data_IF_149720249793
#
_entry.id   IF_149720249793
#
_cell.length_a   1.000
_cell.length_b   1.000
_cell.length_c   1.000
_cell.angle_alpha   90.00
_cell.angle_beta   90.00
_cell.angle_gamma   90.00
#
_symmetry.space_group_name_H-M   'P 1'
#
loop_
_entity.id
_entity.type
_entity.pdbx_description
1 polymer ?
#
# COMPACT_ATOMS: atom_id res chain seq x y z
N UNK A 1 11.46 0.74 -46.59
CA UNK A 1 13.08 0.68 -47.09
C UNK A 1 13.68 -0.09 -45.76
N UNK A 2 15.22 -0.49 -46.61
CA UNK A 2 16.26 -0.98 -44.87
C UNK A 2 16.79 0.26 -44.24
N UNK A 3 16.67 1.29 -45.34
CA UNK A 3 17.70 2.35 -44.94
C UNK A 3 16.59 3.47 -43.90
N UNK A 4 15.31 3.29 -44.15
CA UNK A 4 14.29 4.25 -43.09
C UNK A 4 13.38 3.33 -42.22
N UNK A 5 13.72 1.90 -42.26
CA UNK A 5 12.85 0.61 -41.09
C UNK A 5 13.23 0.73 -39.76
N UNK A 6 13.65 1.57 -39.72
CA UNK A 6 14.56 1.50 -38.24
C UNK A 6 14.26 3.07 -38.00
N UNK A 7 14.39 3.59 -38.62
CA UNK A 7 14.15 5.32 -38.24
C UNK A 7 12.28 6.00 -37.71
N UNK A 8 12.45 6.29 -36.79
CA UNK A 8 11.01 7.15 -36.33
C UNK A 8 11.09 8.18 -37.62
N UNK A 9 9.50 8.92 -37.73
CA UNK A 9 9.20 9.58 -39.18
C UNK A 9 9.63 11.12 -38.10
N UNK A 10 10.17 11.22 -37.38
CA UNK A 10 10.39 12.26 -36.89
C UNK A 10 12.25 12.75 -37.54
N UNK A 11 12.48 11.47 -37.53
CA UNK A 11 14.23 11.25 -38.29
C UNK A 11 13.86 11.31 -39.80
N UNK A 12 13.12 10.75 -40.43
CA UNK A 12 12.71 10.49 -41.61
C UNK A 12 12.54 11.25 -42.10
N UNK A 13 11.44 12.56 -41.74
CA UNK A 13 11.49 13.66 -42.39
C UNK A 13 12.32 14.64 -42.69
N UNK A 14 13.10 15.20 -41.49
CA UNK A 14 14.37 16.18 -42.15
C UNK A 14 15.53 15.37 -42.62
N UNK A 15 15.89 14.13 -42.66
CA UNK A 15 16.57 13.56 -44.02
C UNK A 15 16.33 13.60 -45.23
N UNK A 16 14.82 13.18 -45.30
CA UNK A 16 14.22 13.09 -46.81
C UNK A 16 14.42 14.97 -47.10
N UNK A 17 14.40 15.64 -46.08
CA UNK A 17 14.49 17.02 -46.80
C UNK A 17 16.18 17.36 -46.86
N UNK A 18 16.70 17.30 -46.31
CA UNK A 18 18.28 17.26 -46.61
C UNK A 18 18.30 16.59 -47.83
N UNK A 19 18.01 16.40 -48.83
CA UNK A 19 17.92 15.03 -49.61
C UNK A 19 17.12 16.41 -50.61
N UNK A 20 16.35 17.15 -50.70
CA UNK A 20 15.28 18.16 -51.47
C UNK A 20 14.17 17.60 -51.58
N UNK A 21 13.79 16.27 -50.73
CA UNK A 21 12.41 15.70 -51.28
C UNK A 21 11.54 16.33 -49.30
N UNK A 22 10.21 16.52 -49.74
CA UNK A 22 9.15 16.35 -48.74
C UNK A 22 7.89 15.71 -49.42
N UNK A 23 7.66 14.87 -48.27
CA UNK A 23 7.24 13.56 -48.64
C UNK A 23 5.97 14.07 -48.17
N UNK A 24 5.88 14.10 -46.78
CA UNK A 24 4.21 14.36 -45.65
C UNK A 24 5.16 14.90 -44.46
N UNK A 25 4.08 15.42 -43.65
CA UNK A 25 4.66 15.53 -42.24
C UNK A 25 4.74 14.62 -41.56
N UNK A 26 5.44 14.85 -40.24
CA UNK A 26 5.75 13.90 -39.21
C UNK A 26 3.96 13.26 -38.76
N UNK A 27 3.15 13.56 -38.83
CA UNK A 27 2.21 13.44 -38.24
C UNK A 27 1.66 12.67 -39.35
N UNK A 28 1.57 13.26 -40.61
CA UNK A 28 1.41 12.19 -41.76
C UNK A 28 1.48 11.07 -41.57
N UNK A 29 2.97 10.79 -41.74
CA UNK A 29 3.84 9.25 -41.86
C UNK A 29 3.44 8.36 -40.61
N UNK A 30 3.61 8.75 -38.98
CA UNK A 30 2.47 8.29 -38.06
C UNK A 30 1.10 8.04 -38.36
N UNK A 31 0.51 8.47 -39.20
CA UNK A 31 -1.19 8.35 -39.45
C UNK A 31 -1.10 6.71 -40.55
N UNK A 32 -0.14 6.77 -41.25
CA UNK A 32 0.11 5.79 -42.41
C UNK A 32 0.42 4.74 -41.64
N UNK A 33 1.75 4.82 -40.91
CA UNK A 33 2.22 3.60 -40.29
C UNK A 33 1.31 3.09 -38.98
N UNK A 34 0.66 3.71 -38.97
CA UNK A 34 -0.62 3.21 -37.75
C UNK A 34 -1.85 2.16 -38.88
N UNK A 35 -2.51 3.13 -39.60
CA UNK A 35 -3.05 2.25 -40.58
C UNK A 35 -2.67 1.08 -40.97
N UNK A 36 -1.23 1.07 -41.34
CA UNK A 36 -0.88 -0.02 -41.98
C UNK A 36 -0.24 -0.60 -41.21
N UNK A 37 -0.63 -0.75 -39.69
CA UNK A 37 -0.23 -2.04 -38.49
C UNK A 37 1.35 -1.84 -38.40
N UNK A 38 2.32 -1.13 -38.61
CA UNK A 38 3.73 -0.86 -38.93
C UNK A 38 4.47 0.34 -37.52
N UNK A 39 3.33 0.76 -36.54
CA UNK A 39 3.85 1.32 -35.86
C UNK A 39 4.14 0.39 -34.63
N UNK A 40 5.64 -0.26 -34.36
CA UNK A 40 6.01 -1.15 -33.31
C UNK A 40 6.77 -0.54 -32.38
N UNK A 41 6.49 -0.25 -31.46
CA UNK A 41 7.12 0.56 -30.32
C UNK A 41 8.56 -0.94 -30.04
N UNK A 42 9.57 -0.08 -30.04
CA UNK A 42 10.81 -0.90 -29.68
C UNK A 42 10.82 -2.06 -28.99
N UNK A 43 9.88 -1.97 -28.29
CA UNK A 43 9.75 -2.94 -26.70
C UNK A 43 8.70 -3.82 -27.20
N UNK A 44 7.89 -3.96 -28.19
CA UNK A 44 6.99 -4.57 -28.59
C UNK A 44 7.18 -6.16 -29.01
N UNK A 45 8.44 -6.28 -29.36
CA UNK A 45 8.66 -7.64 -29.80
C UNK A 45 8.83 -8.32 -28.23
N UNK A 46 8.92 -8.45 -26.64
CA UNK A 46 8.85 -8.67 -25.96
C UNK A 46 7.00 -9.11 -25.96
N UNK A 47 6.33 -10.05 -26.16
CA UNK A 47 4.94 -10.25 -25.54
C UNK A 47 4.53 -10.08 -24.00
N UNK A 48 3.63 -9.07 -23.66
CA UNK A 48 3.49 -8.60 -22.64
C UNK A 48 3.51 -10.11 -21.59
N UNK A 49 4.20 -9.76 -20.62
CA UNK A 49 3.87 -10.55 -19.17
C UNK A 49 2.43 -10.29 -18.52
N UNK A 50 1.59 -11.78 -19.24
CA UNK A 50 0.54 -11.53 -18.19
C UNK A 50 0.86 -11.68 -17.29
N UNK A 51 0.74 -10.11 -16.26
CA UNK A 51 0.93 -9.90 -14.46
C UNK A 51 -0.19 -10.05 -13.93
N UNK A 52 -0.37 -11.57 -13.43
CA UNK A 52 -1.33 -12.22 -12.62
C UNK A 52 -1.50 -11.78 -11.52
N UNK A 53 -2.85 -10.77 -11.03
CA UNK A 53 -2.92 -10.54 -9.63
C UNK A 53 -2.68 -11.40 -8.57
N UNK A 54 -1.82 -11.03 -7.29
CA UNK A 54 -1.70 -11.44 -6.53
C UNK A 54 -2.60 -11.88 -6.00
N UNK A 55 -2.68 -13.38 -5.12
CA UNK A 55 -3.70 -14.16 -4.45
C UNK A 55 -4.05 -12.90 -3.73
N UNK A 56 -5.89 -12.97 -3.67
CA UNK A 56 -6.57 -12.20 -2.38
C UNK A 56 -6.30 -12.86 -0.75
N UNK A 57 -5.94 -12.15 -0.01
CA UNK A 57 -5.63 -12.51 0.83
C UNK A 57 -6.75 -11.82 1.97
N UNK A 58 -7.09 -12.35 3.08
CA UNK A 58 -7.74 -11.89 3.99
C UNK A 58 -7.44 -11.69 5.63
N UNK A 59 -7.58 -10.92 6.12
CA UNK A 59 -7.32 -11.42 7.80
C UNK A 59 -8.46 -10.53 8.90
N UNK A 60 -8.99 -12.02 9.60
CA UNK A 60 -9.90 -11.26 10.54
C UNK A 60 -9.92 -11.69 11.77
N UNK A 61 -8.73 -11.18 12.34
CA UNK A 61 -8.02 -11.20 13.50
C UNK A 61 -6.56 -10.50 13.69
N UNK A 62 -5.59 -10.42 14.59
CA UNK A 62 -4.39 -9.79 14.62
C UNK A 62 -3.36 -10.91 14.41
N UNK A 63 -2.35 -10.70 14.02
CA UNK A 63 -1.46 -11.73 13.78
C UNK A 63 -1.39 -12.56 12.74
N UNK A 64 -2.45 -12.64 11.74
CA UNK A 64 -2.76 -13.71 10.15
C UNK A 64 -2.18 -12.94 9.11
N UNK A 65 -2.57 -11.44 8.98
CA UNK A 65 -1.79 -11.21 7.77
C UNK A 65 -1.22 -9.26 7.93
N UNK A 66 0.25 -9.41 8.17
CA UNK A 66 1.31 -8.38 7.99
C UNK A 66 2.07 -8.26 6.77
N UNK A 67 1.80 -7.06 6.47
CA UNK A 67 2.86 -5.81 5.39
C UNK A 67 3.38 -5.57 6.23
N UNK A 68 4.95 -5.53 5.16
CA UNK A 68 6.00 -4.52 5.41
C UNK A 68 6.73 -4.26 4.35
N UNK A 69 7.22 -2.74 4.61
CA UNK A 69 8.32 -2.13 3.66
C UNK A 69 9.20 -1.46 4.58
N UNK A 70 10.38 -0.48 3.62
CA UNK A 70 10.98 -0.01 4.18
C UNK A 70 10.83 1.29 3.09
N UNK A 71 11.32 2.40 4.31
CA UNK A 71 11.03 3.86 4.14
C UNK A 71 12.46 4.32 3.97
N UNK A 72 13.45 5.29 3.33
CA UNK A 72 13.91 6.40 4.07
C UNK A 72 13.87 7.85 4.73
N UNK A 73 14.79 7.71 5.35
CA UNK A 73 14.59 8.87 6.70
C UNK A 73 15.90 9.59 5.96
N UNK A 74 15.90 10.87 5.07
CA UNK A 74 17.24 12.30 4.78
C UNK A 74 17.99 11.97 6.35
N UNK A 75 19.16 12.06 5.48
CA UNK A 75 19.98 11.97 6.69
C UNK A 75 20.86 13.52 6.44
N UNK A 76 21.51 14.26 7.26
CA UNK A 76 22.10 15.74 6.68
C UNK A 76 22.98 15.76 6.04
N UNK A 77 23.87 14.54 5.00
CA UNK A 77 24.36 14.02 3.84
C UNK A 77 23.78 13.66 3.02
N UNK A 78 23.66 14.44 1.73
CA UNK A 78 22.48 14.75 0.62
C UNK A 78 23.29 13.43 0.10
N UNK A 79 21.86 12.52 -0.63
CA UNK A 79 21.96 10.82 -0.91
C UNK A 79 22.37 10.26 0.16
N UNK A 80 22.55 10.31 1.44
CA UNK A 80 22.45 9.25 2.59
C UNK A 80 21.46 9.14 2.84
N UNK A 81 20.87 7.89 3.11
CA UNK A 81 19.33 7.85 4.05
C UNK A 81 19.65 6.51 5.13
N UNK A 82 18.90 6.86 6.34
CA UNK A 82 18.46 5.92 7.03
C UNK A 82 17.41 5.20 6.59
N UNK A 83 17.36 3.86 7.07
CA UNK A 83 16.20 3.16 6.01
C UNK A 83 15.30 2.33 7.31
N UNK A 84 13.98 2.50 7.05
CA UNK A 84 12.99 2.52 8.15
C UNK A 84 12.53 1.25 7.87
N UNK A 85 12.36 0.30 8.60
CA UNK A 85 12.02 -1.01 8.57
C UNK A 85 10.54 -1.32 9.01
N UNK A 86 9.32 -1.14 8.64
CA UNK A 86 8.21 -1.47 9.27
C UNK A 86 7.33 -2.36 9.13
N UNK A 87 6.47 -3.04 9.87
CA UNK A 87 6.00 -4.03 9.60
C UNK A 87 4.20 -3.76 10.73
N UNK A 88 3.30 -4.03 9.92
CA UNK A 88 1.55 -3.41 10.21
C UNK A 88 1.35 -5.05 10.16
N UNK A 89 0.25 -4.87 11.39
CA UNK A 89 -0.65 -5.61 11.38
C UNK A 89 -1.77 -5.33 10.43
N UNK A 90 -2.44 -6.35 9.21
CA UNK A 90 -3.55 -5.46 8.27
C UNK A 90 -4.77 -5.37 9.22
N UNK A 91 -5.31 -6.54 10.07
CA UNK A 91 -6.32 -6.27 10.57
C UNK A 91 -6.53 -5.21 11.40
N UNK A 92 -5.76 -4.37 12.47
CA UNK A 92 -5.84 -3.89 13.59
C UNK A 92 -5.40 -2.78 13.14
N UNK A 93 -4.25 -2.58 12.27
CA UNK A 93 -3.69 -1.00 11.77
C UNK A 93 -1.99 -1.04 12.69
N UNK A 94 -1.88 -1.96 13.81
CA UNK A 94 -0.85 -2.08 14.58
C UNK A 94 0.65 -2.03 13.96
N UNK A 95 1.05 -1.33 14.23
CA UNK A 95 2.72 -1.25 13.84
C UNK A 95 3.42 -2.14 14.65
N UNK A 96 3.84 -3.69 14.40
CA UNK A 96 3.99 -4.77 15.02
C UNK A 96 5.39 -4.90 15.21
N UNK A 97 5.95 -4.36 14.77
CA UNK A 97 7.61 -4.48 14.34
C UNK A 97 8.39 -3.10 13.35
N UNK A 98 9.58 -2.62 14.17
CA UNK A 98 10.03 -1.62 13.31
C UNK A 98 11.48 -1.73 13.82
N UNK A 99 12.55 -1.03 13.36
CA UNK A 99 14.00 -0.46 13.21
C UNK A 99 14.36 0.17 12.57
N UNK A 100 15.01 1.18 12.84
CA UNK A 100 15.96 2.21 11.87
C UNK A 100 17.53 1.49 11.54
N UNK A 101 17.98 1.26 10.54
CA UNK A 101 19.68 0.99 10.03
C UNK A 101 19.79 2.14 9.07
N UNK A 102 21.44 1.82 9.49
CA UNK A 102 21.80 2.75 8.33
C UNK A 102 22.15 1.54 7.12
N UNK A 103 21.87 0.81 7.06
CA UNK A 103 21.37 -0.06 5.12
C UNK A 103 20.39 -0.88 5.23
N UNK A 104 20.06 -1.31 4.31
CA UNK A 104 19.21 -2.60 3.48
C UNK A 104 19.87 -3.68 3.65
N UNK A 105 19.22 -4.57 4.28
CA UNK A 105 19.31 -5.81 4.30
C UNK A 105 18.94 -6.80 4.85
N UNK A 106 18.33 -7.74 3.98
CA UNK A 106 17.45 -9.22 4.58
C UNK A 106 17.76 -9.74 6.07
N UNK A 107 18.86 -10.07 6.14
CA UNK A 107 19.36 -9.82 7.46
C UNK A 107 19.15 -8.98 8.71
N UNK A 108 18.95 -8.06 8.52
CA UNK A 108 17.82 -7.26 9.47
C UNK A 108 16.20 -7.69 9.59
N UNK A 109 16.00 -7.51 8.33
CA UNK A 109 14.59 -7.88 8.41
C UNK A 109 14.13 -9.03 8.82
N UNK A 110 15.32 -10.23 8.73
CA UNK A 110 15.16 -11.05 9.86
C UNK A 110 14.90 -11.05 11.09
N UNK A 111 15.83 -9.89 11.48
CA UNK A 111 15.92 -10.14 12.79
C UNK A 111 14.60 -9.58 13.45
N UNK A 112 14.94 -8.35 12.64
CA UNK A 112 12.85 -7.39 12.88
C UNK A 112 11.70 -9.08 12.83
N UNK A 113 12.07 -9.36 12.38
CA UNK A 113 10.68 -10.75 11.81
C UNK A 113 10.47 -11.84 13.32
N UNK A 114 12.09 -12.17 13.62
CA UNK A 114 12.13 -13.00 14.92
C UNK A 114 11.98 -11.87 16.25
N UNK A 115 11.79 -10.99 16.32
CA UNK A 115 11.39 -10.24 16.99
C UNK A 115 10.15 -10.10 17.34
N UNK A 116 9.49 -9.83 16.35
CA UNK A 116 8.00 -9.33 16.03
C UNK A 116 7.46 -11.07 16.79
N UNK A 117 8.04 -13.07 15.79
CA UNK A 117 7.11 -13.60 16.28
C UNK A 117 7.09 -13.62 17.74
N UNK A 118 8.29 -13.55 18.51
CA UNK A 118 8.31 -13.68 20.05
C UNK A 118 7.47 -12.85 20.77
N UNK A 119 7.56 -11.46 20.33
CA UNK A 119 6.88 -10.45 20.97
C UNK A 119 5.21 -10.55 21.31
N UNK A 120 4.95 -11.06 19.78
CA UNK A 120 3.11 -11.10 19.68
C UNK A 120 3.37 -12.58 19.76
N UNK A 121 3.71 -13.27 20.17
CA UNK A 121 3.62 -14.64 20.21
C UNK A 121 2.93 -15.57 19.16
N UNK A 122 3.41 -15.16 18.29
CA UNK A 122 2.58 -15.71 16.91
C UNK A 122 3.58 -17.66 16.74
N UNK A 123 2.22 -18.25 15.98
CA UNK A 123 2.61 -19.39 16.49
C UNK A 123 2.85 -20.19 14.77
N UNK A 124 3.77 -20.79 14.83
CA UNK A 124 4.31 -21.41 13.40
C UNK A 124 2.83 -21.44 12.19
N UNK A 125 3.08 -20.88 10.94
CA UNK A 125 1.81 -21.31 10.03
C UNK A 125 0.49 -20.44 10.20
N UNK A 126 0.51 -19.75 11.14
CA UNK A 126 -0.08 -18.50 12.14
C UNK A 126 -0.27 -16.76 10.76
N UNK A 127 0.63 -16.89 10.21
CA UNK A 127 0.95 -15.22 10.07
C UNK A 127 1.41 -15.94 8.02
N UNK A 128 0.78 -14.74 7.73
CA UNK A 128 1.07 -14.46 6.08
C UNK A 128 2.15 -12.51 6.06
N UNK A 129 3.15 -13.01 5.69
CA UNK A 129 3.98 -11.91 5.73
C UNK A 129 3.72 -11.40 4.35
N UNK A 130 3.29 -10.30 4.03
CA UNK A 130 3.31 -9.28 2.16
C UNK A 130 4.17 -8.39 2.64
N UNK A 131 4.80 -8.29 1.73
CA UNK A 131 6.14 -7.29 0.87
C UNK A 131 6.00 -7.16 -0.18
N UNK A 132 6.48 -5.79 -0.57
CA UNK A 132 6.95 -5.27 -2.45
C UNK A 132 7.95 -6.39 -2.86
N UNK A 133 8.90 -6.43 -4.30
CA UNK A 133 9.18 -7.37 -5.13
C UNK A 133 11.00 -6.59 -4.31
N UNK A 134 11.23 -5.92 -3.90
CA UNK A 134 12.59 -5.01 -3.47
C UNK A 134 13.74 -6.38 -3.22
N UNK A 135 14.94 -6.13 -3.42
CA UNK A 135 15.85 -6.97 -2.95
C UNK A 135 16.00 -7.76 -1.10
N UNK A 136 15.90 -6.92 -0.52
CA UNK A 136 15.99 -6.94 0.95
C UNK A 136 14.46 -8.14 1.15
N UNK A 137 13.51 -7.60 0.46
CA UNK A 137 12.36 -8.64 0.75
C UNK A 137 12.58 -10.12 0.11
N UNK A 138 13.33 -10.66 -1.00
CA UNK A 138 13.52 -11.78 -1.38
C UNK A 138 14.97 -12.33 -1.16
N UNK A 139 15.67 -11.55 -0.50
CA UNK A 139 17.53 -11.95 0.11
C UNK A 139 16.63 -13.68 1.05
N UNK A 140 17.86 -14.50 0.37
CA UNK A 140 17.70 -16.25 1.01
C UNK A 140 17.65 -15.80 2.64
N UNK A 141 18.38 -14.72 3.30
CA UNK A 141 18.41 -15.32 4.53
C UNK A 141 16.93 -14.90 5.23
N UNK A 142 16.29 -14.35 4.58
CA UNK A 142 14.69 -13.38 5.19
C UNK A 142 14.01 -14.71 4.73
N UNK A 143 13.94 -15.12 3.46
CA UNK A 143 13.13 -16.60 3.22
C UNK A 143 13.66 -17.78 3.88
N UNK A 144 15.20 -17.97 4.07
CA UNK A 144 15.01 -19.23 5.15
C UNK A 144 14.69 -18.83 6.65
N UNK A 145 14.78 -17.38 7.39
CA UNK A 145 13.80 -17.52 8.51
C UNK A 145 12.67 -17.72 8.38
N UNK A 146 11.89 -16.83 7.40
CA UNK A 146 10.46 -16.76 7.26
C UNK A 146 9.97 -18.47 7.27
N UNK A 147 10.83 -18.98 6.45
CA UNK A 147 10.52 -21.11 6.43
C UNK A 147 10.48 -21.25 7.61
N UNK A 148 12.07 -21.04 8.78
CA UNK A 148 12.55 -21.67 9.85
C UNK A 148 11.26 -20.61 11.13
N UNK A 149 10.62 -19.84 10.92
CA UNK A 149 9.35 -19.57 11.43
C UNK A 149 7.97 -19.94 11.16
N UNK A 150 7.82 -20.57 10.26
CA UNK A 150 6.30 -21.31 9.68
C UNK A 150 5.85 -19.87 9.66
N UNK A 151 6.55 -18.42 8.94
CA UNK A 151 5.87 -17.49 7.81
C UNK A 151 5.63 -17.95 6.88
N UNK A 152 4.37 -17.32 6.16
CA UNK A 152 3.83 -17.65 4.48
C UNK A 152 4.55 -16.43 4.01
N UNK A 153 5.68 -16.09 3.31
CA UNK A 153 5.80 -15.25 2.49
C UNK A 153 4.58 -14.79 1.17
N UNK A 154 4.67 -13.63 1.00
CA UNK A 154 3.49 -13.22 0.24
C UNK A 154 4.04 -11.93 -0.89
N UNK A 155 4.17 -11.83 -1.69
CA UNK A 155 4.40 -10.57 -2.67
C UNK A 155 3.93 -9.58 -3.85
N UNK A 156 3.82 -8.92 -3.76
CA UNK A 156 3.50 -7.82 -4.79
C UNK A 156 3.64 -8.06 -5.87
N UNK A 157 3.30 -7.66 -7.25
CA UNK A 157 2.98 -7.65 -8.56
C UNK A 157 4.84 -6.97 -9.06
N UNK A 158 5.58 -7.03 -9.68
CA UNK A 158 6.62 -6.14 -10.04
C UNK A 158 6.38 -4.58 -10.63
N UNK A 159 6.75 -3.82 -10.14
CA UNK A 159 6.35 -2.39 -10.32
C UNK A 159 4.94 -2.32 -10.37
N UNK A 160 4.00 -2.71 -9.43
CA UNK A 160 2.84 -2.37 -8.64
C UNK A 160 2.18 -2.28 -7.63
N UNK A 161 2.89 -0.53 -7.13
CA UNK A 161 2.17 -0.08 -5.71
C UNK A 161 1.78 -0.12 -5.23
N UNK A 162 0.06 -0.32 -5.83
CA UNK A 162 -1.00 -0.67 -5.75
C UNK A 162 -1.27 -2.19 -4.79
N UNK A 163 -0.39 -3.03 -4.84
CA UNK A 163 -0.27 -4.35 -4.44
C UNK A 163 -0.12 -4.22 -2.45
N UNK A 164 0.55 -3.13 -2.44
CA UNK A 164 0.69 -2.72 -1.02
C UNK A 164 0.51 -1.85 -0.51
N UNK A 165 -0.82 -1.47 -0.59
CA UNK A 165 -1.51 -0.25 0.22
C UNK A 165 -1.55 -0.05 1.49
N UNK A 166 -1.42 -1.23 2.59
CA UNK A 166 -0.95 -0.47 4.03
C UNK A 166 0.10 0.15 4.71
N UNK A 167 1.16 -0.81 3.75
CA UNK A 167 2.73 0.15 4.28
C UNK A 167 2.78 1.54 3.28
N UNK A 168 2.23 2.05 2.22
CA UNK A 168 2.16 3.24 1.28
C UNK A 168 1.48 4.08 2.61
N UNK A 169 0.04 3.63 2.65
CA UNK A 169 -0.92 4.63 4.14
C UNK A 169 -0.04 4.73 4.73
N UNK A 170 0.11 3.77 5.57
CA UNK A 170 1.36 4.20 6.79
C UNK A 170 2.28 5.19 6.42
N UNK A 171 2.88 5.63 5.82
CA UNK A 171 4.11 6.00 5.50
C UNK A 171 3.68 7.88 4.76
N UNK A 172 2.38 7.73 4.11
CA UNK A 172 1.90 8.90 4.48
C UNK A 172 1.74 9.55 5.66
N UNK A 173 0.81 8.90 6.52
CA UNK A 173 0.29 8.97 7.34
C UNK A 173 1.74 9.70 8.60
N UNK A 174 2.50 9.16 8.94
CA UNK A 174 4.09 9.62 9.02
C UNK A 174 4.61 10.59 8.32
N UNK A 175 4.86 10.63 7.48
CA UNK A 175 5.18 11.95 6.60
C UNK A 175 4.80 13.25 6.31
N UNK A 176 3.55 12.87 6.14
CA UNK A 176 2.77 14.26 6.26
C UNK A 176 2.20 14.62 7.18
N UNK A 177 2.46 14.23 8.49
CA UNK A 177 1.87 14.57 10.11
C UNK A 177 2.53 15.82 10.00
N UNK A 178 1.77 16.80 10.93
CA UNK A 178 2.58 18.36 10.98
C UNK A 178 4.16 17.71 12.14
N UNK A 179 4.23 17.13 13.06
CA UNK A 179 4.82 16.38 13.74
C UNK A 179 6.43 15.80 12.91
N UNK A 180 6.30 15.87 11.54
CA UNK A 180 7.06 15.09 10.36
C UNK A 180 8.32 16.52 10.86
N UNK A 181 9.70 15.72 11.62
CA UNK A 181 10.60 16.80 11.12
C UNK A 181 10.64 17.51 9.91
N UNK A 182 11.01 18.83 10.04
CA UNK A 182 11.08 19.55 8.52
C UNK A 182 12.66 19.54 8.21
N UNK A 183 13.53 18.85 8.93
CA UNK A 183 15.05 19.26 8.80
C UNK A 183 15.82 17.39 8.87
N UNK A 184 16.29 16.97 8.30
CA UNK A 184 17.15 15.71 8.07
C UNK A 184 17.44 15.32 9.84
N UNK A 185 17.40 14.25 9.57
CA UNK A 185 18.07 13.16 11.11
C UNK A 185 19.34 13.18 11.14
N UNK A 186 19.89 14.43 12.07
CA UNK A 186 21.83 14.18 12.73
C UNK A 186 21.89 12.81 12.77
N UNK A 187 21.36 11.83 13.28
CA UNK A 187 21.90 10.71 13.49
C UNK A 187 21.39 9.31 13.56
N UNK A 188 21.38 8.07 13.47
CA UNK A 188 20.71 7.36 13.56
C UNK A 188 20.21 7.22 14.81
N UNK A 189 20.47 7.72 16.32
CA UNK A 189 19.58 7.64 17.16
C UNK A 189 18.50 8.39 17.60
N UNK A 190 18.85 9.57 16.69
CA UNK A 190 17.64 10.44 16.39
C UNK A 190 16.64 9.91 16.05
N UNK A 191 17.14 9.50 14.56
CA UNK A 191 15.73 8.65 13.79
C UNK A 191 14.91 8.23 14.74
N UNK A 192 15.83 6.92 15.75
CA UNK A 192 15.05 5.39 15.90
C UNK A 192 14.34 6.53 17.11
N UNK A 193 14.62 7.44 18.05
CA UNK A 193 14.00 8.10 19.13
C UNK A 193 12.23 8.77 18.39
N UNK A 194 12.93 9.39 17.59
CA UNK A 194 11.51 10.30 16.32
C UNK A 194 10.68 8.86 15.92
N UNK A 195 11.22 8.17 15.37
CA UNK A 195 10.15 7.03 15.11
C UNK A 195 9.44 6.25 16.18
N UNK A 196 10.28 5.88 17.62
CA UNK A 196 9.88 5.55 18.52
C UNK A 196 8.50 6.35 18.65
N UNK A 197 8.55 7.38 19.04
CA UNK A 197 7.82 8.42 19.45
C UNK A 197 6.25 8.77 18.72
N UNK A 198 6.83 8.57 17.25
CA UNK A 198 5.66 7.92 16.12
C UNK A 198 4.72 6.97 16.23
N UNK A 199 5.33 5.85 16.11
CA UNK A 199 4.68 4.32 16.83
C UNK A 199 3.99 4.37 17.56
N UNK A 200 4.30 5.21 19.18
CA UNK A 200 3.97 4.81 20.14
C UNK A 200 2.65 6.16 20.04
N UNK A 201 2.72 7.32 19.59
CA UNK A 201 1.39 7.49 19.02
C UNK A 201 0.35 7.37 18.08
N UNK A 202 0.63 6.53 16.99
CA UNK A 202 -0.08 5.98 15.93
C UNK A 202 -0.24 4.72 16.50
N UNK A 203 0.19 4.07 17.49
CA UNK A 203 -0.38 2.17 17.98
C UNK A 203 -1.36 3.00 18.82
N UNK A 204 -1.04 4.03 19.88
CA UNK A 204 -1.90 4.47 21.50
C UNK A 204 -2.88 5.35 21.42
N UNK A 205 -2.42 6.51 20.68
CA UNK A 205 -3.56 7.57 20.54
C UNK A 205 -4.00 8.06 18.79
N UNK A 206 -3.45 7.87 17.76
CA UNK A 206 -4.15 7.74 16.60
C UNK A 206 -5.45 6.84 16.21
N UNK A 207 -6.58 7.67 15.75
CA UNK A 207 -7.82 7.41 16.06
C UNK A 207 -8.02 6.83 14.59
N UNK A 208 -7.97 5.69 13.88
CA UNK A 208 -7.88 5.24 12.22
C UNK A 208 -9.12 5.21 12.28
N UNK A 209 -9.45 6.01 10.80
CA UNK A 209 -11.03 6.05 10.49
C UNK A 209 -11.34 4.87 9.43
N UNK A 210 -10.27 3.78 8.85
CA UNK A 210 -10.78 2.24 8.48
C UNK A 210 -11.10 1.31 9.95
N UNK A 211 -10.67 1.53 11.24
CA UNK A 211 -10.88 0.95 12.08
C UNK A 211 -12.21 1.41 12.98
N UNK A 212 -12.79 2.45 12.49
CA UNK A 212 -14.29 3.15 13.09
C UNK A 212 -13.47 4.23 14.43
N UNK A 213 -12.34 4.42 13.70
CA UNK A 213 -11.84 5.64 14.79
C UNK A 213 -11.64 4.93 16.57
N UNK A 214 -10.99 3.85 16.57
CA UNK A 214 -10.11 2.84 17.38
C UNK A 214 -8.75 2.64 17.67
N UNK A 215 -7.94 3.12 18.76
CA UNK A 215 -6.33 2.71 17.83
C UNK A 215 -6.15 1.63 17.29
N UNK A 216 -5.24 1.47 16.66
CA UNK A 216 -4.34 0.45 16.53
C UNK A 216 -4.73 -0.59 17.86
N UNK A 217 -3.77 0.08 18.77
CA UNK A 217 -3.36 -1.09 19.90
C UNK A 217 -4.90 -1.50 20.92
N UNK A 218 -5.79 -0.54 20.72
CA UNK A 218 -7.13 -1.20 21.39
C UNK A 218 -7.79 -2.30 19.96
N UNK A 219 -7.91 -2.04 18.99
CA UNK A 219 -8.41 -3.33 17.97
C UNK A 219 -7.44 -4.05 18.25
N UNK A 220 -6.14 -4.24 18.27
CA UNK A 220 -4.93 -5.50 18.41
C UNK A 220 -5.44 -6.18 19.50
N UNK A 221 -6.08 -5.80 20.46
CA UNK A 221 -6.22 -6.03 22.24
C UNK A 221 -7.94 -6.58 22.12
N UNK A 222 -8.52 -6.73 20.53
CA UNK A 222 -9.58 -6.82 20.57
C UNK A 222 -10.68 -6.08 21.24
N UNK A 223 -10.32 -4.99 22.17
CA UNK A 223 -11.57 -4.18 23.02
C UNK A 223 -11.96 -3.24 21.89
N UNK A 224 -11.94 -2.75 20.76
CA UNK A 224 -12.60 -2.20 19.78
C UNK A 224 -14.31 -2.33 19.86
N UNK A 225 -14.73 -3.81 19.76
CA UNK A 225 -16.08 -4.32 20.10
C UNK A 225 -17.17 -3.53 21.00
N UNK A 226 -16.29 -3.56 22.77
CA UNK A 226 -16.79 -2.99 23.54
C UNK A 226 -17.02 -0.71 23.01
N UNK A 227 -15.77 -0.86 22.69
CA UNK A 227 -15.51 0.85 22.83
C UNK A 227 -16.85 1.09 21.61
N UNK A 228 -16.54 0.34 20.55
CA UNK A 228 -17.55 0.84 19.85
C UNK A 228 -19.01 0.98 19.94
N UNK A 229 -19.83 -0.12 20.84
CA UNK A 229 -20.93 -0.28 21.70
C UNK A 229 -21.30 0.64 22.76
N UNK A 230 -20.56 0.99 22.95
CA UNK A 230 -20.56 2.31 23.88
C UNK A 230 -20.82 3.58 23.18
N UNK A 231 -19.91 3.75 22.42
CA UNK A 231 -20.31 4.83 21.04
C UNK A 231 -21.32 4.96 20.62
N UNK A 232 -22.08 3.31 19.65
CA UNK A 232 -23.36 3.49 19.78
C UNK A 232 -24.21 4.28 20.70
N UNK A 233 -24.41 3.61 21.80
CA UNK A 233 -25.22 3.96 22.63
C UNK A 233 -25.12 5.40 23.05
N UNK A 234 -24.32 5.95 23.05
CA UNK A 234 -24.44 7.78 23.15
C UNK A 234 -24.59 7.95 22.05
N UNK A 235 -24.31 7.56 20.75
CA UNK A 235 -25.06 8.23 19.41
C UNK A 235 -26.84 7.94 20.00
N UNK A 236 -27.39 7.09 19.70
CA UNK A 236 -28.71 6.51 19.75
C UNK A 236 -28.98 7.24 20.99
N UNK A 237 -28.41 7.71 22.46
CA UNK A 237 -29.33 8.55 23.70
C UNK A 237 -29.27 9.86 22.82
N UNK A 238 -28.48 10.67 22.36
CA UNK A 238 -28.22 11.26 22.03
C UNK A 238 -29.32 12.08 20.69
N UNK A 239 -29.33 11.35 19.93
CA UNK A 239 -30.75 11.02 18.89
C UNK A 239 -32.42 11.23 19.71
N UNK A 240 -32.23 10.26 20.53
CA UNK A 240 -33.25 10.13 21.09
C UNK A 240 -33.42 11.29 21.51
N UNK A 241 -32.75 12.28 22.37
CA UNK A 241 -33.04 13.76 22.86
C UNK A 241 -33.32 14.56 21.87
N UNK A 242 -32.37 14.59 20.99
CA UNK A 242 -32.63 15.78 19.95
C UNK A 242 -33.10 15.24 18.46
N UNK A 243 -34.19 14.58 18.24
CA UNK A 243 -34.08 14.21 17.05
C UNK A 243 -34.58 14.56 15.95
N UNK A 244 -34.80 16.61 15.88
CA UNK A 244 -34.77 17.40 14.77
C UNK A 244 -33.05 17.34 14.77
N UNK A 245 -32.41 17.25 15.30
CA UNK A 245 -30.90 17.41 14.76
C UNK A 245 -30.14 16.17 13.95
N UNK A 246 -30.90 15.24 13.65
CA UNK A 246 -30.59 14.13 12.66
C UNK A 246 -31.48 13.94 11.41
N UNK A 247 -31.38 13.82 10.33
CA UNK A 247 -31.88 13.72 9.25
C UNK A 247 -32.16 12.52 8.84
N UNK A 248 -31.65 11.14 9.55
CA UNK A 248 -31.22 9.93 9.31
C UNK A 248 -30.53 8.97 10.41
N UNK A 249 -30.53 8.01 9.81
CA UNK A 249 -29.33 6.85 11.12
C UNK A 249 -28.54 7.38 11.65
N UNK A 250 -27.79 7.22 12.93
CA UNK A 250 -26.97 7.77 13.70
C UNK A 250 -25.61 7.04 12.61
N UNK A 251 -24.41 6.69 12.89
CA UNK A 251 -23.54 6.86 12.63
C UNK A 251 -23.29 5.17 12.76
N UNK A 252 -22.49 4.38 11.99
CA UNK A 252 -22.18 3.10 11.99
C UNK A 252 -21.26 2.39 12.55
N UNK A 253 -21.09 2.22 13.97
CA UNK A 253 -20.19 1.51 14.89
C UNK A 253 -19.99 0.28 14.66
N UNK A 254 -20.53 -0.38 14.29
CA UNK A 254 -20.27 -1.90 13.93
C UNK A 254 -18.53 -2.14 13.26
N UNK A 255 -17.77 -3.35 14.04
CA UNK A 255 -17.25 -3.63 13.90
C UNK A 255 -16.26 -4.16 12.28
N UNK A 256 -15.08 -3.83 12.25
CA UNK A 256 -15.13 -4.39 10.60
C UNK A 256 -14.54 -5.95 10.87
N UNK A 257 -15.19 -6.92 10.63
CA UNK A 257 -14.71 -8.09 11.04
C UNK A 257 -13.49 -8.74 10.19
N UNK A 258 -13.64 -8.35 8.85
CA UNK A 258 -12.85 -8.89 7.46
C UNK A 258 -11.73 -7.74 7.27
N UNK A 259 -10.37 -8.10 7.01
CA UNK A 259 -10.16 -6.95 6.13
C UNK A 259 -9.06 -7.43 4.60
N UNK A 260 -9.44 -7.16 4.02
CA UNK A 260 -8.82 -7.61 2.57
C UNK A 260 -7.46 -6.78 2.19
N UNK A 261 -6.48 -7.69 1.44
CA UNK A 261 -5.86 -7.55 0.82
C UNK A 261 -5.88 -8.13 -0.80
N UNK A 262 -5.48 -7.00 -1.85
CA UNK A 262 -5.84 -7.33 -3.17
C UNK A 262 -7.21 -8.04 -3.48
N UNK A 263 -8.20 -7.65 -3.11
CA UNK A 263 -9.55 -8.90 -3.63
C UNK A 263 -9.85 -8.93 -5.05
N UNK A 264 -10.24 -9.97 -5.47
CA UNK A 264 -10.37 -10.40 -6.84
C UNK A 264 -11.43 -9.68 -7.53
N UNK A 265 -12.25 -8.98 -6.83
CA UNK A 265 -13.29 -8.11 -7.14
C UNK A 265 -13.63 -6.92 -5.92
N UNK A 266 -13.74 -5.72 -7.04
CA UNK A 266 -13.67 -4.41 -6.13
C UNK A 266 -14.89 -4.39 -5.04
N UNK A 267 -14.94 -4.86 -3.94
CA UNK A 267 -15.90 -4.54 -3.05
C UNK A 267 -16.68 -2.76 -3.63
N UNK A 268 -18.33 -3.45 -4.16
CA UNK A 268 -18.82 -2.56 -4.40
C UNK A 268 -18.88 -1.46 -3.51
N UNK A 269 -18.21 0.15 -3.61
CA UNK A 269 -18.25 0.89 -2.56
C UNK A 269 -19.73 1.31 -2.56
N UNK A 270 -20.36 1.57 -1.31
CA UNK A 270 -21.93 2.12 -0.45
C UNK A 270 -22.22 3.14 -1.58
N UNK A 271 -21.54 3.57 -2.42
CA UNK A 271 -22.34 4.50 -3.40
C UNK A 271 -23.40 3.93 -4.19
N UNK A 272 -22.89 2.55 -4.72
CA UNK A 272 -24.01 2.09 -5.88
C UNK A 272 -25.26 1.77 -5.70
N UNK A 273 -24.79 1.29 -3.64
CA UNK A 273 -26.45 0.88 -3.32
C UNK A 273 -27.58 1.99 -3.49
N UNK A 274 -27.15 3.50 -3.11
CA UNK A 274 -28.50 4.29 -3.64
C UNK A 274 -28.47 3.91 -5.08
N UNK A 275 -28.15 3.86 -6.00
CA UNK A 275 -28.65 3.84 -7.45
C UNK A 275 -29.00 2.53 -7.59
N UNK A 276 -29.05 1.71 -6.94
CA UNK A 276 -29.79 0.03 -7.33
C UNK A 276 -31.15 0.23 -6.90
N UNK A 277 -31.03 1.46 -5.87
CA UNK A 277 -32.69 1.86 -4.69
C UNK A 277 -33.15 2.78 -5.07
N UNK A 278 -32.79 3.21 -6.67
CA UNK A 278 -33.31 4.24 -7.31
C UNK A 278 -34.00 3.95 -8.49
N UNK A 279 -33.65 2.63 -9.28
CA UNK A 279 -33.59 2.21 -10.16
C UNK A 279 -35.02 1.44 -9.86
N UNK A 280 -35.01 0.76 -8.57
CA UNK A 280 -35.99 0.57 -7.83
C UNK A 280 -37.22 0.64 -7.60
N UNK A 281 -37.29 1.99 -6.98
CA UNK A 281 -37.85 3.08 -7.08
C UNK A 281 -38.89 3.72 -8.28
N UNK A 282 -38.07 3.63 -9.29
CA UNK A 282 -38.88 4.23 -10.63
C UNK A 282 -39.44 2.92 -11.18
N UNK A 283 -39.45 1.90 -11.25
CA UNK A 283 -39.84 0.59 -11.46
C UNK A 283 -41.30 0.25 -11.07
N UNK A 284 -41.85 0.53 -9.54
CA UNK A 284 -42.75 0.04 -8.71
C UNK A 284 -43.63 1.34 -9.01
#
# INVERSE_FOLDING_TARGET
SDEFGQLPPSQIVPRLADFGQYIASESTFYRVLRAENQLKQRRAERPAKQRHKPRALSATAPNQLVSWDITYLPTLVLGVYFYLYLFIDIFSRKIVGWQVYDTESSELASDVMRDICIRENIAPDQVVLHSDNGSPMKGATLLATLQALGVTPSFSRPAVSNDNPYSESLFKTMKYRPAYPSQAFESLLAARRWVGMFIQWYNHEHRHSAIRFVTPAERHANLDTELLQKRANVYEEAKKRHPERWSGVTRNWQPVRVVHLNPDQRVPKKTDQKEVNSELKKTA
#
